data_IF_488113915200
#
_entry.id   IF_488113915200
#
_cell.length_a   1.000
_cell.length_b   1.000
_cell.length_c   1.000
_cell.angle_alpha   90.00
_cell.angle_beta   90.00
_cell.angle_gamma   90.00
#
_symmetry.space_group_name_H-M   'P 1'
#
loop_
_entity.id
_entity.type
_entity.pdbx_description
1 polymer ?
#
# COMPACT_ATOMS: atom_id res chain seq x y z
N UNK A 1 7.19 7.85 1.38
CA UNK A 1 6.07 7.73 0.52
C UNK A 1 4.94 6.71 1.72
N UNK A 2 3.41 7.16 1.39
CA UNK A 2 1.94 6.42 2.15
C UNK A 2 1.75 5.26 1.24
N UNK A 3 1.44 3.78 1.66
CA UNK A 3 0.69 3.26 1.19
C UNK A 3 -0.02 2.57 2.06
N UNK A 4 -1.23 3.08 1.43
CA UNK A 4 -2.62 2.21 1.74
C UNK A 4 -2.89 1.20 0.85
N UNK A 5 -2.95 -0.31 1.84
CA UNK A 5 -3.09 -1.61 1.47
C UNK A 5 -3.91 -2.20 1.93
N UNK A 6 -5.19 -2.59 0.62
CA UNK A 6 -6.28 -3.31 1.07
C UNK A 6 -5.89 -4.77 0.32
N UNK A 7 -6.67 -5.63 1.17
CA UNK A 7 -6.58 -7.11 0.68
C UNK A 7 -7.60 -7.37 0.48
N UNK A 8 -7.93 -8.35 -0.32
CA UNK A 8 -8.91 -8.99 -1.35
C UNK A 8 -8.76 -10.58 -0.59
N UNK A 9 -10.13 -11.15 -0.68
CA UNK A 9 -10.70 -12.29 -0.70
C UNK A 9 -9.78 -13.32 -1.04
N UNK A 10 -9.05 -13.42 -2.43
CA UNK A 10 -8.43 -14.06 -2.98
C UNK A 10 -7.38 -13.94 -3.11
N UNK A 11 -6.56 -12.84 -2.47
CA UNK A 11 -5.41 -12.77 -2.23
C UNK A 11 -4.21 -13.69 -1.74
N UNK A 12 -3.30 -13.77 -2.30
CA UNK A 12 -1.96 -14.85 -1.43
C UNK A 12 -1.01 -14.29 -1.30
N UNK A 13 0.27 -14.77 -0.62
CA UNK A 13 1.25 -14.66 -0.29
C UNK A 13 2.03 -14.21 -1.36
N UNK A 14 2.37 -14.46 -2.52
CA UNK A 14 2.53 -14.05 -4.32
C UNK A 14 2.24 -12.91 -4.63
N UNK A 15 0.93 -12.92 -4.23
CA UNK A 15 0.11 -11.40 -4.60
C UNK A 15 1.08 -10.27 -3.74
N UNK A 16 1.07 -10.51 -2.35
CA UNK A 16 1.74 -9.32 -1.30
C UNK A 16 3.62 -9.69 -1.31
N UNK A 17 4.17 -10.06 -2.35
CA UNK A 17 5.21 -10.39 -2.18
C UNK A 17 5.94 -9.56 -4.21
N UNK A 18 5.22 -9.71 -4.84
CA UNK A 18 4.84 -9.38 -6.42
C UNK A 18 4.13 -8.05 -5.85
N UNK A 19 3.70 -7.16 -5.48
CA UNK A 19 3.11 -5.79 -5.45
C UNK A 19 3.99 -5.20 -4.08
N UNK A 20 4.59 -5.83 -3.50
CA UNK A 20 5.93 -5.00 -2.49
C UNK A 20 7.19 -4.56 -3.28
N UNK A 21 7.65 -5.60 -4.29
CA UNK A 21 8.55 -5.46 -5.71
C UNK A 21 8.26 -3.94 -6.40
N UNK A 22 6.99 -4.41 -6.89
CA UNK A 22 6.37 -3.45 -7.34
C UNK A 22 6.59 -1.58 -6.63
N UNK A 23 6.01 -2.05 -5.55
CA UNK A 23 6.13 -0.82 -4.75
C UNK A 23 7.68 -0.08 -4.86
N UNK A 24 8.54 -1.01 -4.20
CA UNK A 24 9.99 -0.55 -4.16
C UNK A 24 10.66 -0.24 -5.23
N UNK A 25 10.03 -0.73 -6.35
CA UNK A 25 10.70 0.01 -7.71
C UNK A 25 9.76 1.00 -8.57
N UNK A 26 8.90 1.25 -8.38
CA UNK A 26 7.67 2.26 -9.02
C UNK A 26 8.23 3.45 -9.15
N UNK A 27 8.57 4.20 -10.10
CA UNK A 27 9.50 5.32 -10.60
C UNK A 27 8.72 6.48 -10.55
N UNK A 28 8.54 6.84 -9.09
CA UNK A 28 6.86 7.83 -8.89
C UNK A 28 7.79 8.98 -8.42
N UNK A 29 9.41 8.71 -8.01
CA UNK A 29 9.95 10.32 -7.84
C UNK A 29 10.93 10.80 -8.83
N UNK A 30 10.92 12.22 -8.91
CA UNK A 30 11.21 13.33 -10.04
C UNK A 30 12.69 12.87 -9.98
N UNK A 31 13.17 13.27 -11.31
CA UNK A 31 14.67 14.00 -11.50
C UNK A 31 14.80 15.10 -11.60
N UNK A 32 16.03 15.12 -12.36
CA UNK A 32 16.49 16.92 -12.53
C UNK A 32 15.55 18.05 -13.13
N UNK A 33 14.65 16.82 -14.25
CA UNK A 33 13.92 17.43 -15.41
C UNK A 33 12.31 17.66 -14.96
N UNK A 34 12.10 17.37 -13.79
CA UNK A 34 10.56 17.08 -13.15
C UNK A 34 9.64 15.93 -13.68
N UNK A 35 10.33 14.65 -14.37
CA UNK A 35 9.61 13.56 -15.12
C UNK A 35 10.13 12.28 -13.79
N UNK A 36 9.00 11.51 -13.77
CA UNK A 36 9.28 10.45 -12.64
C UNK A 36 9.92 9.67 -13.52
N UNK A 37 10.80 9.29 -12.88
CA UNK A 37 12.33 8.51 -13.21
C UNK A 37 12.74 7.57 -12.07
N UNK A 38 12.72 8.08 -10.95
CA UNK A 38 13.17 7.48 -9.61
C UNK A 38 12.35 6.48 -8.80
N UNK A 39 12.78 5.63 -8.45
CA UNK A 39 12.06 4.67 -7.59
C UNK A 39 11.85 4.67 -5.88
N UNK A 40 11.50 4.47 -5.14
CA UNK A 40 11.67 4.42 -3.74
C UNK A 40 12.92 3.88 -3.00
N UNK A 41 12.99 2.97 -3.51
CA UNK A 41 14.97 2.51 -3.49
C UNK A 41 16.24 3.49 -3.98
N UNK A 42 15.98 3.99 -5.05
CA UNK A 42 17.07 5.35 -5.88
C UNK A 42 16.83 6.28 -4.72
N UNK A 43 16.09 6.96 -4.09
CA UNK A 43 15.79 8.32 -3.46
C UNK A 43 16.09 7.59 -2.11
N UNK A 44 16.53 6.06 -1.82
CA UNK A 44 16.52 5.66 -0.21
C UNK A 44 15.53 6.34 0.95
N UNK A 45 14.13 6.60 0.38
CA UNK A 45 13.43 6.90 1.31
C UNK A 45 12.39 6.18 1.83
N UNK A 46 11.97 6.34 2.79
CA UNK A 46 10.91 5.36 3.83
C UNK A 46 9.37 5.57 3.37
N UNK A 47 8.84 3.92 3.78
CA UNK A 47 7.01 4.00 3.22
C UNK A 47 6.93 3.93 4.49
N UNK A 48 5.49 4.15 5.00
CA UNK A 48 4.06 3.94 5.65
C UNK A 48 3.64 3.01 5.06
N UNK A 49 3.79 2.51 5.77
CA UNK A 49 2.37 1.00 5.27
C UNK A 49 1.31 1.26 6.35
N UNK A 50 0.05 1.54 5.78
CA UNK A 50 -1.66 1.66 7.11
C UNK A 50 -2.25 0.15 6.23
N UNK A 51 -3.07 -0.15 7.17
CA UNK A 51 -4.00 -1.03 6.25
C UNK A 51 -5.15 -0.25 6.25
N UNK A 52 -5.82 -0.85 5.00
CA UNK A 52 -7.06 0.19 4.61
C UNK A 52 -7.91 -0.78 3.92
N UNK A 53 -8.84 -1.66 4.52
CA UNK A 53 -9.66 -2.73 3.92
C UNK A 53 -11.02 -1.84 3.05
N UNK A 54 -10.98 -0.83 2.81
CA UNK A 54 -12.49 0.47 2.66
C UNK A 54 -11.60 0.11 1.57
N UNK A 55 -10.52 0.02 0.63
CA UNK A 55 -9.80 0.05 -0.62
C UNK A 55 -10.81 -1.05 -1.27
N UNK A 56 -11.58 -2.19 -0.55
CA UNK A 56 -12.07 -3.46 -1.03
C UNK A 56 -13.46 -2.89 -1.04
N UNK A 57 -14.14 -2.06 -1.55
CA UNK A 57 -15.14 -1.34 -1.31
C UNK A 57 -16.44 -1.75 -2.80
N UNK A 58 -17.56 -2.40 -2.50
CA UNK A 58 -18.13 -2.24 -3.72
C UNK A 58 -19.38 -1.18 -3.25
N UNK A 59 -19.36 -0.21 -4.37
CA UNK A 59 -20.18 1.46 -4.24
C UNK A 59 -21.54 0.94 -5.29
N UNK A 60 -21.62 0.23 -5.98
CA UNK A 60 -22.55 -0.04 -7.48
C UNK A 60 -23.77 -0.55 -6.91
N UNK A 61 -23.83 -0.59 -5.86
CA UNK A 61 -25.38 -0.79 -5.28
C UNK A 61 -26.09 0.43 -3.88
N UNK A 62 -26.71 1.27 -4.68
CA UNK A 62 -27.03 2.21 -3.11
C UNK A 62 -26.02 3.14 -2.75
N UNK A 63 -25.96 3.75 -1.75
CA UNK A 63 -25.08 4.51 -0.93
C UNK A 63 -24.41 3.93 0.28
N UNK A 64 -24.23 2.90 0.29
CA UNK A 64 -23.65 1.99 1.40
C UNK A 64 -22.71 1.22 0.69
N UNK A 65 -21.34 1.56 1.10
CA UNK A 65 -20.40 0.40 0.81
C UNK A 65 -20.67 -1.51 0.93
N UNK A 66 -20.23 -1.75 0.41
CA UNK A 66 -20.18 -3.57 0.66
C UNK A 66 -18.78 -3.61 0.40
N UNK A 67 -18.28 -4.47 1.52
CA UNK A 67 -16.76 -5.16 1.93
C UNK A 67 -16.78 -6.38 1.80
N UNK A 68 -17.78 -6.89 1.13
CA UNK A 68 -17.97 -8.71 1.18
C UNK A 68 -16.56 -9.39 0.23
N UNK A 69 -15.84 -8.39 -0.56
CA UNK A 69 -14.59 -9.03 -1.36
C UNK A 69 -13.32 -8.67 -0.34
N UNK A 70 -13.69 -8.14 0.82
CA UNK A 70 -12.01 -7.64 1.38
C UNK A 70 -12.24 -9.03 2.21
N UNK A 71 -10.96 -9.70 2.75
CA UNK A 71 -10.18 -10.75 2.96
C UNK A 71 -10.94 -10.05 4.72
N UNK A 72 -11.10 -11.70 5.37
CA UNK A 72 -11.42 -12.06 7.20
C UNK A 72 -9.89 -10.81 7.19
N UNK A 73 -10.10 -10.25 8.81
CA UNK A 73 -9.13 -9.59 9.25
C UNK A 73 -7.80 -11.00 9.88
N UNK A 74 -8.00 -11.81 9.88
CA UNK A 74 -6.82 -13.13 10.28
C UNK A 74 -6.34 -12.76 9.10
N UNK A 75 -6.88 -13.48 7.78
CA UNK A 75 -5.89 -13.48 6.36
C UNK A 75 -5.59 -12.17 6.29
N UNK A 76 -6.04 -10.88 6.03
CA UNK A 76 -5.95 -9.57 5.98
C UNK A 76 -4.82 -8.98 6.99
N UNK A 77 -4.42 -9.26 8.18
CA UNK A 77 -3.24 -8.99 9.02
C UNK A 77 -2.26 -10.11 8.22
N UNK A 78 -1.98 -11.02 8.26
CA UNK A 78 -0.86 -12.10 7.71
C UNK A 78 -0.19 -11.64 6.54
N UNK A 79 -1.33 -11.24 5.58
CA UNK A 79 -0.75 -10.43 4.18
C UNK A 79 -0.25 -9.07 4.07
N UNK A 80 -0.67 -8.60 4.91
CA UNK A 80 -0.33 -7.07 5.70
C UNK A 80 0.71 -6.64 5.93
N UNK A 81 1.17 -8.22 6.87
CA UNK A 81 2.77 -8.13 7.48
C UNK A 81 3.53 -9.31 6.71
N UNK A 82 2.89 -9.67 5.57
CA UNK A 82 4.01 -10.02 4.63
C UNK A 82 4.19 -9.45 3.73
N UNK A 83 3.32 -8.51 3.23
CA UNK A 83 4.02 -7.58 2.07
C UNK A 83 5.15 -6.28 2.66
N UNK A 84 4.72 -6.18 4.03
CA UNK A 84 5.53 -5.14 5.24
C UNK A 84 7.49 -5.87 4.93
N UNK A 85 7.06 -7.29 5.33
CA UNK A 85 8.16 -8.28 5.36
C UNK A 85 9.23 -7.96 3.68
N UNK A 86 8.35 -8.19 3.04
CA UNK A 86 8.95 -8.21 1.63
C UNK A 86 9.52 -6.62 1.12
N UNK A 87 8.47 -5.93 1.54
CA UNK A 87 9.05 -4.57 1.11
C UNK A 87 10.16 -4.16 2.01
N UNK A 88 10.33 -4.39 3.27
CA UNK A 88 12.13 -4.13 3.93
C UNK A 88 13.01 -5.27 3.33
N UNK A 89 12.52 -6.34 2.64
CA UNK A 89 13.49 -7.24 1.92
C UNK A 89 13.90 -6.91 0.54
N UNK A 90 13.51 -6.52 0.28
CA UNK A 90 13.23 -5.33 -1.09
C UNK A 90 14.82 -4.03 -0.33
N UNK A 91 15.04 -3.94 0.61
CA UNK A 91 15.78 -2.46 1.07
C UNK A 91 15.00 -1.18 1.58
N UNK A 92 13.86 -1.50 1.27
CA UNK A 92 12.92 -0.06 1.86
C UNK A 92 12.89 -0.08 3.58
N UNK A 93 12.97 0.96 3.77
CA UNK A 93 12.80 1.43 5.50
C UNK A 93 11.27 1.54 5.83
N UNK A 94 10.53 0.26 6.05
CA UNK A 94 8.97 0.54 6.37
C UNK A 94 8.69 0.66 7.86
N UNK A 95 7.97 1.95 8.35
CA UNK A 95 6.57 2.07 9.57
C UNK A 95 5.64 1.62 9.06
N UNK A 96 4.78 1.50 10.41
CA UNK A 96 3.53 0.86 10.28
C UNK A 96 2.48 1.99 11.64
N UNK A 97 1.13 1.46 10.84
CA UNK A 97 0.81 1.49 11.15
C UNK A 97 -0.12 -0.12 12.91
N UNK A 98 -1.24 -0.21 13.20
CA UNK A 98 -1.66 -0.78 14.02
C UNK A 98 -3.02 -1.38 13.27
N UNK A 99 -2.90 -2.86 13.09
CA UNK A 99 -3.73 -3.10 12.17
C UNK A 99 -4.94 -3.28 13.33
N UNK A 100 -6.28 -2.73 12.43
CA UNK A 100 -7.11 -2.95 13.28
C UNK A 100 -7.91 -1.83 13.94
N UNK A 101 -6.68 -0.62 14.69
CA UNK A 101 -6.89 0.33 14.70
C UNK A 101 -7.85 1.24 14.45
N UNK A 102 -8.45 2.41 14.60
CA UNK A 102 -8.43 3.39 14.27
C UNK A 102 -7.30 4.83 14.34
N UNK A 103 -6.86 5.15 12.84
CA UNK A 103 -6.36 5.67 13.33
C UNK A 103 -6.27 7.03 12.44
N UNK A 104 -5.81 8.65 12.50
CA UNK A 104 -5.45 9.54 11.89
C UNK A 104 -4.59 9.62 11.33
N UNK A 105 -4.59 9.48 10.13
CA UNK A 105 -2.88 9.80 9.27
C UNK A 105 -3.03 11.21 8.39
N UNK A 106 -2.28 12.19 9.11
CA UNK A 106 -1.29 13.32 8.66
C UNK A 106 -0.17 13.24 7.78
N UNK A 107 -0.34 13.93 6.66
CA UNK A 107 0.67 13.64 5.64
C UNK A 107 0.66 14.64 4.75
N UNK A 108 1.26 15.62 4.05
CA UNK A 108 1.35 16.32 2.70
C UNK A 108 1.51 15.61 1.39
N UNK A 109 0.74 15.70 0.52
CA UNK A 109 1.02 15.03 -0.56
C UNK A 109 1.48 15.97 -1.63
N UNK A 110 2.54 16.09 -1.68
CA UNK A 110 3.41 17.10 -2.17
C UNK A 110 3.54 16.69 -4.00
N UNK A 111 3.16 17.34 -4.49
CA UNK A 111 2.76 16.80 -6.29
C UNK A 111 1.70 17.37 -6.39
N UNK A 112 0.39 17.35 -6.34
CA UNK A 112 0.07 15.80 -6.00
C UNK A 112 0.60 14.98 -6.49
N UNK A 113 0.53 13.58 -5.93
CA UNK A 113 1.14 12.03 -6.76
C UNK A 113 0.01 11.02 -5.93
N UNK A 114 -0.71 10.19 -6.56
CA UNK A 114 -1.53 9.21 -6.32
C UNK A 114 -1.92 8.32 -7.06
N UNK A 115 -1.25 7.22 -7.02
CA UNK A 115 -1.05 6.29 -7.82
C UNK A 115 -1.71 4.79 -7.25
N UNK A 116 -3.24 4.09 -7.91
CA UNK A 116 -3.76 2.63 -7.21
C UNK A 116 -2.95 1.31 -8.11
N UNK A 117 -2.73 0.11 -7.38
CA UNK A 117 -2.03 -0.79 -7.84
C UNK A 117 -3.12 -1.38 -7.74
N UNK A 118 -2.93 -2.52 -8.33
CA UNK A 118 -3.72 -3.80 -8.55
C UNK A 118 -3.00 -5.14 -8.78
#
# INVERSE_FOLDING_TARGET
MVVLLGVARDDGHAAAERLAAKVARLRLFENERGRFDRSLLDVGAAALVVSQFTLIADTRKGNRPSFAEAAPPETAEALYDRFCAALRAEGVAVETGVFGARMAIELVNDGPVTIVLE
#
